data_IF_341339561084
#
_entry.id   IF_341339561084
#
_cell.length_a   1.000
_cell.length_b   1.000
_cell.length_c   1.000
_cell.angle_alpha   90.00
_cell.angle_beta   90.00
_cell.angle_gamma   90.00
#
_symmetry.space_group_name_H-M   'P 1'
#
loop_
_entity.id
_entity.type
_entity.pdbx_description
1 polymer ?
#
# COMPACT_ATOMS: atom_id res chain seq x y z
N UNK A 1 -33.10 -4.77 -23.08
CA UNK A 1 -32.49 -4.20 -21.65
C UNK A 1 -31.38 -5.37 -21.36
N UNK A 2 -30.07 -4.84 -21.49
CA UNK A 2 -28.86 -5.49 -20.73
C UNK A 2 -28.22 -5.15 -19.90
N UNK A 3 -28.79 -6.00 -18.53
CA UNK A 3 -28.56 -5.67 -16.98
C UNK A 3 -26.88 -6.19 -17.25
N UNK A 4 -25.86 -5.21 -17.40
CA UNK A 4 -24.59 -5.58 -16.82
C UNK A 4 -24.55 -5.78 -15.58
N UNK A 5 -25.04 -7.29 -14.64
CA UNK A 5 -24.62 -7.31 -13.38
C UNK A 5 -22.97 -7.20 -13.35
N UNK A 6 -22.40 -6.33 -13.31
CA UNK A 6 -21.10 -6.34 -12.38
C UNK A 6 -20.89 -6.97 -11.73
N UNK A 7 -20.17 -8.08 -12.35
CA UNK A 7 -19.75 -9.41 -11.27
C UNK A 7 -18.24 -8.50 -10.95
N UNK A 8 -18.09 -7.78 -9.84
CA UNK A 8 -16.81 -7.88 -8.88
C UNK A 8 -16.15 -8.99 -8.80
N UNK A 9 -15.76 -9.98 -9.30
CA UNK A 9 -14.85 -11.08 -9.10
C UNK A 9 -14.45 -10.58 -7.67
N UNK A 10 -14.66 -11.37 -6.42
CA UNK A 10 -13.90 -11.51 -5.37
C UNK A 10 -12.34 -11.42 -5.79
N UNK A 11 -11.88 -10.41 -6.30
CA UNK A 11 -10.21 -10.23 -6.37
C UNK A 11 -9.52 -10.17 -4.62
N UNK A 12 -8.52 -11.60 -4.90
CA UNK A 12 -8.17 -11.54 -3.77
C UNK A 12 -7.05 -10.77 -3.36
N UNK A 13 -7.39 -10.02 -1.67
CA UNK A 13 -6.44 -8.85 -1.63
C UNK A 13 -5.40 -9.13 -0.71
N UNK A 14 -4.26 -9.07 -1.08
CA UNK A 14 -2.89 -8.70 0.18
C UNK A 14 -2.59 -7.91 0.57
N UNK A 15 -2.24 -7.57 2.04
CA UNK A 15 -1.21 -6.69 2.87
C UNK A 15 0.10 -6.96 2.32
N UNK A 16 0.55 -6.13 1.62
CA UNK A 16 2.05 -6.10 1.17
C UNK A 16 2.63 -4.87 2.40
N UNK A 17 3.83 -5.28 2.96
CA UNK A 17 4.75 -4.54 3.84
C UNK A 17 6.24 -4.39 3.14
N UNK A 18 6.65 -2.78 3.02
CA UNK A 18 7.76 -2.20 2.41
C UNK A 18 8.48 -1.75 3.47
N UNK A 19 9.51 -2.42 4.28
CA UNK A 19 9.97 -1.63 5.59
C UNK A 19 9.24 -1.57 6.27
N UNK A 20 8.85 -0.29 6.68
CA UNK A 20 8.06 0.16 7.93
C UNK A 20 6.32 0.46 7.33
N UNK A 21 6.13 0.77 6.44
CA UNK A 21 4.97 0.99 5.74
C UNK A 21 3.99 -0.08 5.17
N UNK A 22 2.74 -0.53 5.52
CA UNK A 22 1.79 -1.35 4.98
C UNK A 22 0.91 -0.77 4.01
N UNK A 23 0.74 -1.87 2.82
CA UNK A 23 -0.53 -1.49 1.47
C UNK A 23 -1.15 -2.86 1.28
N UNK A 24 -2.64 -2.07 1.10
CA UNK A 24 -3.61 -3.33 0.56
C UNK A 24 -3.73 -3.13 -0.67
N UNK A 25 -3.78 -4.36 -1.48
CA UNK A 25 -4.16 -3.89 -2.45
C UNK A 25 -4.47 -5.63 -3.68
N UNK A 26 -4.81 -5.10 -4.76
CA UNK A 26 -4.99 -7.09 -5.13
C UNK A 26 -4.02 -8.01 -5.33
N UNK A 27 -4.12 -8.75 -5.07
CA UNK A 27 -3.26 -9.89 -5.10
C UNK A 27 -1.95 -10.52 -6.26
N UNK A 28 -2.89 -9.63 -7.22
CA UNK A 28 -1.65 -10.25 -8.56
C UNK A 28 -0.88 -8.74 -8.28
N UNK A 29 -1.18 -7.42 -8.11
CA UNK A 29 -0.53 -6.59 -7.71
C UNK A 29 0.33 -6.49 -6.83
N UNK A 30 0.55 -7.03 -5.87
CA UNK A 30 0.96 -7.00 -4.41
C UNK A 30 2.32 -7.88 -5.08
N UNK A 31 1.94 -9.40 -5.97
CA UNK A 31 3.33 -10.42 -6.34
C UNK A 31 4.16 -9.61 -7.18
N UNK A 32 3.59 -8.77 -8.13
CA UNK A 32 4.58 -7.74 -8.85
C UNK A 32 5.08 -6.63 -7.77
N UNK A 33 4.79 -6.53 -7.11
CA UNK A 33 5.21 -4.96 -6.17
C UNK A 33 6.40 -5.97 -5.58
N UNK A 34 6.08 -7.01 -4.64
CA UNK A 34 7.26 -7.65 -4.01
C UNK A 34 8.37 -8.43 -5.12
N UNK A 35 7.99 -8.83 -6.38
CA UNK A 35 9.00 -9.08 -7.51
C UNK A 35 10.21 -7.56 -7.35
N UNK A 36 9.47 -6.71 -7.78
CA UNK A 36 10.23 -4.99 -7.98
C UNK A 36 11.21 -5.02 -6.98
N UNK A 37 10.76 -4.93 -5.82
CA UNK A 37 10.98 -4.24 -4.28
C UNK A 37 11.72 -5.30 -3.95
N UNK A 38 12.15 -6.49 -3.71
CA UNK A 38 13.38 -7.45 -3.73
C UNK A 38 14.82 -7.45 -4.23
N UNK A 39 14.73 -6.42 -5.54
CA UNK A 39 15.82 -6.42 -6.37
C UNK A 39 16.05 -5.29 -6.24
N UNK A 40 15.36 -3.78 -5.13
CA UNK A 40 15.21 -2.53 -5.29
C UNK A 40 16.58 -2.45 -3.73
N UNK A 41 16.89 -1.17 -3.62
CA UNK A 41 17.78 -1.21 -2.80
C UNK A 41 17.22 0.59 -2.07
N UNK A 42 16.97 1.11 -0.59
CA UNK A 42 16.50 2.02 -0.19
C UNK A 42 17.80 2.93 -0.66
N UNK A 43 17.04 4.14 -1.04
CA UNK A 43 18.10 5.38 -0.65
C UNK A 43 17.31 6.51 0.12
N UNK A 44 18.25 7.44 0.47
CA UNK A 44 18.27 9.33 1.24
C UNK A 44 18.30 9.98 0.07
N UNK A 45 17.34 10.67 0.50
CA UNK A 45 18.01 12.44 -0.44
C UNK A 45 18.68 13.15 0.30
N UNK A 46 20.01 13.50 -0.41
CA UNK A 46 20.77 14.60 0.53
C UNK A 46 20.68 15.34 -0.34
N UNK A 47 20.75 16.77 0.50
CA UNK A 47 21.04 18.05 -0.17
C UNK A 47 22.02 19.02 -0.45
N UNK A 48 22.89 17.91 0.49
CA UNK A 48 24.31 18.63 0.53
C UNK A 48 25.21 18.85 -0.76
N UNK A 49 25.48 20.26 -0.34
CA UNK A 49 26.21 21.17 -1.63
C UNK A 49 24.60 21.23 -2.88
N UNK A 50 25.07 22.10 -3.60
CA UNK A 50 24.22 22.88 -4.64
C UNK A 50 23.23 21.88 -5.64
N UNK A 51 23.72 20.31 -5.45
CA UNK A 51 22.94 18.99 -6.31
C UNK A 51 22.23 18.09 -5.13
N UNK A 52 21.22 17.18 -5.92
CA UNK A 52 20.36 16.23 -5.22
C UNK A 52 21.32 15.18 -5.41
N UNK A 53 21.79 14.49 -3.60
CA UNK A 53 22.17 13.09 -4.16
C UNK A 53 21.30 11.98 -3.61
N UNK A 54 21.51 10.86 -4.11
CA UNK A 54 20.84 9.60 -3.78
C UNK A 54 22.03 8.44 -2.44
N UNK A 55 21.74 8.28 -1.77
CA UNK A 55 22.74 7.88 -1.01
C UNK A 55 22.20 6.66 -0.70
N UNK A 56 22.66 5.38 -1.18
CA UNK A 56 22.33 3.99 -1.42
C UNK A 56 22.17 3.19 -0.59
N UNK A 57 21.21 3.00 0.18
CA UNK A 57 20.85 1.94 1.64
C UNK A 57 21.10 0.53 1.22
N UNK A 58 20.15 -0.13 2.48
CA UNK A 58 20.00 -1.68 2.76
C UNK A 58 19.12 -1.78 1.34
N UNK A 59 18.88 -3.21 1.30
CA UNK A 59 17.33 -3.99 0.80
C UNK A 59 16.12 -3.54 1.85
N UNK A 60 15.31 -3.23 0.80
CA UNK A 60 14.20 -2.62 1.81
C UNK A 60 13.76 -4.17 2.52
N UNK A 61 12.96 -4.47 3.54
CA UNK A 61 12.16 -6.17 4.35
C UNK A 61 10.86 -5.54 3.45
N UNK A 62 10.48 -6.77 2.43
CA UNK A 62 9.57 -7.21 2.11
C UNK A 62 8.62 -8.72 2.81
N UNK A 63 7.33 -8.28 2.88
CA UNK A 63 6.59 -9.45 2.93
C UNK A 63 5.02 -9.14 2.53
N UNK A 64 4.61 -10.33 2.38
CA UNK A 64 3.22 -9.95 1.96
C UNK A 64 2.24 -11.22 2.66
N UNK A 65 1.22 -10.71 2.47
CA UNK A 65 -0.05 -12.08 3.31
C UNK A 65 -1.16 -11.40 2.48
N UNK A 66 -1.90 -12.69 2.31
CA UNK A 66 -2.96 -12.90 1.25
C UNK A 66 -4.49 -12.44 2.37
N UNK A 67 -5.24 -11.36 2.59
CA UNK A 67 -5.97 -11.20 3.30
C UNK A 67 -7.27 -11.50 2.88
N UNK A 68 -8.55 -12.35 3.65
CA UNK A 68 -9.88 -12.00 3.44
C UNK A 68 -10.18 -10.75 2.87
N UNK A 69 -11.21 -10.38 2.11
CA UNK A 69 -12.05 -9.15 1.81
C UNK A 69 -12.97 -8.87 3.00
N UNK A 70 -13.12 -9.90 3.89
CA UNK A 70 -14.18 -9.37 4.99
C UNK A 70 -13.15 -9.18 6.62
N UNK A 71 -12.30 -8.86 6.38
CA UNK A 71 -11.19 -8.78 7.34
C UNK A 71 -11.01 -7.16 7.11
N UNK A 72 -10.69 -6.41 6.16
CA UNK A 72 -10.45 -5.19 5.61
C UNK A 72 -11.70 -4.28 6.15
N UNK A 73 -11.63 -3.57 7.01
CA UNK A 73 -12.15 -2.69 7.47
C UNK A 73 -11.78 -1.20 7.27
N UNK A 74 -12.63 -0.74 5.84
CA UNK A 74 -12.40 0.91 5.95
C UNK A 74 -12.94 1.77 6.78
N UNK A 75 -12.42 2.68 7.44
CA UNK A 75 -12.52 3.37 8.20
C UNK A 75 -13.41 4.37 7.80
N UNK A 76 -14.62 4.27 8.39
CA UNK A 76 -15.77 5.35 7.89
C UNK A 76 -16.02 6.04 8.06
N UNK A 77 -15.55 7.09 7.27
CA UNK A 77 -15.11 8.88 7.44
C UNK A 77 -16.18 8.67 8.81
N UNK A 78 -15.75 9.41 9.98
CA UNK A 78 -16.41 9.47 10.73
C UNK A 78 -17.08 11.30 10.32
N UNK A 79 -17.90 11.75 10.66
CA UNK A 79 -18.57 12.99 10.60
C UNK A 79 -17.76 13.38 11.32
N UNK A 80 -17.44 15.25 10.85
CA UNK A 80 -16.51 15.96 11.39
C UNK A 80 -17.17 16.13 13.12
N UNK A 81 -16.38 16.20 14.06
CA UNK A 81 -16.54 16.95 15.16
C UNK A 81 -17.85 17.65 15.81
N UNK A 82 -18.55 16.79 15.69
CA UNK A 82 -19.91 17.48 16.18
C UNK A 82 -19.79 18.37 17.59
N UNK A 83 -19.57 19.64 17.18
CA UNK A 83 -20.13 20.46 18.40
C UNK A 83 -20.26 20.34 19.78
N UNK A 84 -19.36 20.10 20.69
CA UNK A 84 -19.48 20.08 22.01
C UNK A 84 -18.70 21.37 22.33
N UNK A 85 -19.13 22.77 22.10
CA UNK A 85 -19.16 23.62 23.29
C UNK A 85 -20.31 24.17 23.25
N UNK A 86 -20.62 23.82 24.27
CA UNK A 86 -21.20 24.76 25.51
C UNK A 86 -20.47 25.62 25.88
#
# INVERSE_FOLDING_TARGET
>A
MVTWANSARKRDIACVRIGFESYLMDADKAMQAIKVFRDAIRCERSYAGHRARYIAGERPDVAMEIVSTDDVVMPTAAPALEDRRR
#
